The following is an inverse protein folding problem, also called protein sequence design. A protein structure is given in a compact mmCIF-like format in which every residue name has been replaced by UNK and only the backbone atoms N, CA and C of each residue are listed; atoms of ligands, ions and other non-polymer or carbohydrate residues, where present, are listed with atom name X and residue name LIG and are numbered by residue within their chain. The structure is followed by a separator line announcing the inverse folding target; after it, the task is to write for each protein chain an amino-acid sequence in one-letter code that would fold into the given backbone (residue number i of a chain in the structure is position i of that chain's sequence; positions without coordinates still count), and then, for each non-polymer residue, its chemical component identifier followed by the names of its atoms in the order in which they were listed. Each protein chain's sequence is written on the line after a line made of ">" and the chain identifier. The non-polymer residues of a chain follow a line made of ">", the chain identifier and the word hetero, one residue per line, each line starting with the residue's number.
data_IF_098685204717
#
_entry.id   IF_098685204717
#
_cell.length_a   1.000
_cell.length_b   1.000
_cell.length_c   1.000
_cell.angle_alpha   90.00
_cell.angle_beta   90.00
_cell.angle_gamma   90.00
#
_symmetry.space_group_name_H-M   'P 1'
#
loop_
_entity.id
_entity.type
_entity.pdbx_description
1 polymer ?
#
# COMPACT_ATOMS: atom_id res chain seq x y z
N UNK A 1 20.37 17.78 -4.68
CA UNK A 1 19.88 18.82 -4.44
C UNK A 1 20.17 19.74 -4.42
N UNK A 2 19.76 21.10 -4.87
CA UNK A 2 20.20 22.26 -4.90
C UNK A 2 20.42 22.75 -3.60
N UNK A 3 21.56 23.68 -3.58
CA UNK A 3 21.79 24.45 -1.98
C UNK A 3 20.64 25.66 -1.25
N UNK A 4 19.62 25.69 -2.32
CA UNK A 4 18.39 26.71 -1.66
C UNK A 4 16.94 25.59 -0.95
N UNK A 5 17.38 24.19 -0.66
CA UNK A 5 16.59 22.92 -0.70
C UNK A 5 16.83 23.08 1.15
N UNK A 6 15.68 22.99 1.77
CA UNK A 6 15.43 22.98 3.11
C UNK A 6 15.75 21.51 3.81
N UNK A 7 16.33 21.20 4.97
CA UNK A 7 16.39 19.83 5.60
C UNK A 7 15.92 20.37 7.49
N UNK A 8 15.06 19.45 8.07
CA UNK A 8 15.22 19.50 9.19
C UNK A 8 15.99 17.40 9.64
N UNK A 9 16.84 18.41 10.24
CA UNK A 9 17.37 16.74 11.18
C UNK A 9 17.07 16.35 12.29
N UNK A 10 16.61 15.32 12.63
CA UNK A 10 16.19 14.36 13.97
C UNK A 10 14.98 13.63 13.49
N UNK A 11 14.35 13.23 14.58
CA UNK A 11 13.14 11.80 14.22
C UNK A 11 11.97 12.54 14.00
N UNK A 12 10.63 11.81 13.55
CA UNK A 12 10.08 12.62 13.09
C UNK A 12 8.57 12.52 14.81
N UNK A 13 8.05 13.12 15.36
CA UNK A 13 7.13 13.51 16.55
C UNK A 13 6.33 12.76 16.75
N UNK A 14 5.65 12.66 17.93
CA UNK A 14 4.69 11.58 18.23
C UNK A 14 4.90 10.13 18.13
N UNK A 15 6.30 9.49 18.39
CA UNK A 15 6.91 8.65 18.09
C UNK A 15 5.67 7.37 18.38
N UNK A 16 4.73 7.48 20.08
CA UNK A 16 3.59 6.48 20.37
C UNK A 16 2.29 6.58 19.78
N UNK A 17 1.78 7.04 18.99
CA UNK A 17 0.74 7.41 17.85
C UNK A 17 0.55 5.81 17.10
N UNK A 18 1.40 5.40 16.99
CA UNK A 18 0.83 3.81 16.05
C UNK A 18 0.55 2.90 17.82
N UNK A 19 0.96 3.03 18.92
CA UNK A 19 0.72 2.27 20.06
C UNK A 19 -0.49 2.60 20.52
N UNK A 20 -1.52 3.71 19.81
CA UNK A 20 -2.74 4.15 20.18
C UNK A 20 -3.73 2.79 19.88
N UNK A 21 -4.63 2.19 20.88
CA UNK A 21 -5.32 1.21 20.80
C UNK A 21 -6.69 2.53 20.32
N UNK A 22 -7.31 2.68 18.93
CA UNK A 22 -8.37 3.38 19.16
C UNK A 22 -10.01 2.75 19.48
N UNK A 23 -10.20 1.34 20.06
CA UNK A 23 -11.16 0.71 20.59
C UNK A 23 -12.13 0.56 19.44
N UNK A 24 -12.44 1.67 19.03
CA UNK A 24 -13.59 0.99 18.22
C UNK A 24 -13.65 1.82 16.83
N UNK A 25 -14.32 1.19 15.84
CA UNK A 25 -14.62 1.09 14.64
C UNK A 25 -15.28 2.48 14.38
N UNK A 26 -16.28 3.24 14.86
CA UNK A 26 -16.64 4.68 14.70
C UNK A 26 -15.61 5.70 15.17
N UNK A 27 -14.20 5.20 15.72
CA UNK A 27 -12.87 6.77 15.63
C UNK A 27 -12.71 6.62 14.54
N UNK A 28 -12.32 5.14 13.32
CA UNK A 28 -11.66 5.09 12.16
C UNK A 28 -12.70 5.94 11.34
N UNK A 29 -13.85 6.06 11.40
CA UNK A 29 -14.61 6.78 10.84
C UNK A 29 -14.37 8.37 11.15
N UNK A 30 -14.43 8.75 12.24
CA UNK A 30 -14.10 9.96 12.91
C UNK A 30 -13.17 11.14 12.16
N UNK A 31 -12.09 9.96 11.75
CA UNK A 31 -10.36 9.89 11.00
C UNK A 31 -10.86 10.36 9.89
N UNK A 32 -12.10 9.90 9.26
CA UNK A 32 -12.23 9.49 7.90
C UNK A 32 -11.86 8.80 6.70
N UNK A 33 -11.54 7.58 7.99
CA UNK A 33 -11.40 6.68 7.22
C UNK A 33 -12.93 5.59 7.02
N UNK A 34 -12.87 5.44 5.93
CA UNK A 34 -13.87 4.19 5.13
C UNK A 34 -13.75 2.67 5.69
N UNK A 35 -14.82 1.71 5.88
CA UNK A 35 -14.54 0.18 5.94
C UNK A 35 -13.91 0.00 5.03
N UNK A 36 -13.47 -1.17 5.19
CA UNK A 36 -12.64 -1.59 3.97
C UNK A 36 -12.80 -3.21 3.76
N UNK A 37 -13.37 -3.81 2.90
CA UNK A 37 -13.97 -4.92 2.34
C UNK A 37 -13.00 -5.86 1.77
N UNK A 38 -12.64 -6.82 2.00
CA UNK A 38 -11.14 -7.88 1.35
C UNK A 38 -12.03 -8.59 -0.06
N UNK A 39 -10.93 -8.33 -0.83
CA UNK A 39 -11.61 -9.41 -2.04
C UNK A 39 -12.03 -10.80 -2.11
N UNK A 40 -11.71 -11.38 -1.09
CA UNK A 40 -11.66 -12.93 -1.00
C UNK A 40 -13.55 -13.03 -0.71
N UNK A 41 -13.82 -11.74 0.00
CA UNK A 41 -15.37 -11.83 0.41
C UNK A 41 -16.55 -11.05 -0.41
N UNK A 42 -15.70 -10.77 -1.59
CA UNK A 42 -16.69 -10.10 -2.71
C UNK A 42 -16.90 -11.91 -4.02
N UNK A 43 -17.82 -10.80 -4.75
CA UNK A 43 -18.01 -11.89 -5.82
C UNK A 43 -17.08 -12.28 -7.16
N UNK A 44 -16.99 -13.59 -7.71
CA UNK A 44 -16.03 -13.54 -8.92
C UNK A 44 -16.20 -12.13 -10.00
N UNK A 45 -17.04 -11.26 -10.22
CA UNK A 45 -17.12 -10.25 -10.97
C UNK A 45 -16.85 -8.97 -10.24
N UNK A 46 -16.69 -9.20 -8.99
CA UNK A 46 -16.78 -7.79 -8.07
C UNK A 46 -14.37 -7.66 -8.33
N UNK A 47 -14.16 -9.21 -8.27
CA UNK A 47 -12.60 -9.02 -7.34
C UNK A 47 -11.66 -10.69 -7.92
N UNK A 48 -10.97 -10.45 -8.36
CA UNK A 48 -9.66 -11.52 -8.98
C UNK A 48 -10.23 -12.84 -7.88
N UNK A 49 -10.12 -12.22 -6.53
CA UNK A 49 -10.02 -13.38 -5.12
C UNK A 49 -11.63 -13.92 -4.75
N UNK A 50 -12.71 -13.09 -5.32
CA UNK A 50 -13.75 -13.45 -5.04
C UNK A 50 -14.48 -14.81 -5.08
N UNK A 51 -14.97 -15.32 -5.05
CA UNK A 51 -16.36 -16.50 -5.42
C UNK A 51 -15.72 -17.82 -3.74
N UNK A 52 -15.79 -18.77 -4.02
CA UNK A 52 -15.91 -19.90 -3.56
C UNK A 52 -16.75 -20.20 -2.30
N UNK A 53 -16.63 -21.10 -1.51
CA UNK A 53 -17.25 -21.73 0.19
C UNK A 53 -16.52 -20.99 1.12
N UNK A 54 -17.24 -20.24 1.77
CA UNK A 54 -17.07 -20.15 3.28
C UNK A 54 -15.36 -19.20 2.93
N UNK A 55 -13.95 -19.46 3.48
CA UNK A 55 -12.55 -18.80 3.44
C UNK A 55 -12.41 -19.84 2.22
N UNK A 56 -12.33 -18.98 0.85
CA UNK A 56 -11.97 -19.79 -0.03
C UNK A 56 -10.41 -19.15 0.06
N UNK A 57 -8.98 -19.56 -0.61
CA UNK A 57 -7.71 -19.35 -0.89
C UNK A 57 -7.85 -18.30 -1.87
N UNK A 58 -6.67 -17.64 -2.05
CA UNK A 58 -6.42 -16.43 -2.86
C UNK A 58 -6.52 -17.55 -4.54
N UNK A 59 -5.90 -19.14 -4.43
CA UNK A 59 -6.24 -19.71 -5.75
C UNK A 59 -5.85 -19.19 -6.82
N UNK A 60 -4.26 -18.31 -6.86
CA UNK A 60 -3.64 -17.77 -8.00
C UNK A 60 -2.23 -17.48 -7.75
N UNK A 61 -1.36 -17.39 -8.39
CA UNK A 61 0.39 -17.39 -8.18
C UNK A 61 0.48 -16.78 -7.27
N UNK A 62 -0.18 -15.69 -6.79
CA UNK A 62 -0.06 -14.30 -6.14
C UNK A 62 -0.96 -13.60 -5.65
N UNK A 63 -1.12 -12.61 -4.72
CA UNK A 63 -2.28 -12.14 -4.65
C UNK A 63 -2.34 -10.85 -5.19
N UNK A 64 -4.05 -10.28 -6.13
CA UNK A 64 -3.70 -9.76 -7.00
C UNK A 64 -4.61 -8.27 -6.75
N UNK A 65 -4.62 -7.36 -7.26
CA UNK A 65 -5.46 -5.73 -7.11
C UNK A 65 -6.65 -6.08 -7.35
N UNK A 66 -8.14 -5.44 -7.33
CA UNK A 66 -9.07 -5.35 -8.07
C UNK A 66 -9.08 -5.32 -9.47
N UNK A 67 -8.25 -4.52 -10.10
CA UNK A 67 -7.78 -4.49 -11.00
C UNK A 67 -6.98 -5.48 -11.97
N UNK A 68 -6.61 -6.82 -11.17
CA UNK A 68 -6.12 -7.75 -11.85
C UNK A 68 -4.42 -7.67 -12.11
N UNK A 69 -4.01 -6.84 -11.19
CA UNK A 69 -2.89 -6.41 -11.17
C UNK A 69 -2.28 -7.34 -10.18
N UNK A 70 -0.74 -7.41 -10.05
CA UNK A 70 -0.05 -8.24 -8.60
C UNK A 70 -0.26 -7.40 -7.35
N UNK A 71 -0.74 -7.46 -6.64
CA UNK A 71 -0.30 -6.74 -5.16
C UNK A 71 0.71 -6.27 -4.37
N UNK A 72 1.51 -7.22 -4.74
CA UNK A 72 3.05 -7.65 -4.03
C UNK A 72 4.03 -7.24 -5.37
N UNK A 73 4.92 -6.67 -5.01
CA UNK A 73 6.46 -6.21 -6.06
C UNK A 73 6.03 -5.99 -7.14
N UNK A 74 5.13 -5.41 -7.95
CA UNK A 74 4.84 -4.21 -8.94
C UNK A 74 5.80 -3.16 -9.18
N UNK A 75 6.53 -2.78 -9.78
CA UNK A 75 7.22 -1.80 -9.87
C UNK A 75 6.51 -0.58 -10.95
N UNK A 76 5.93 0.49 -9.96
CA UNK A 76 4.91 1.53 -10.78
C UNK A 76 5.80 2.47 -11.21
N UNK A 77 7.13 2.47 -10.67
CA UNK A 77 8.08 3.70 -11.43
C UNK A 77 7.92 3.74 -12.91
N UNK A 78 7.65 4.45 -13.47
CA UNK A 78 7.92 4.81 -15.22
C UNK A 78 9.21 4.44 -15.60
N UNK A 79 10.04 3.63 -16.61
CA UNK A 79 11.20 3.68 -17.13
C UNK A 79 11.69 5.14 -17.46
N UNK A 80 12.80 5.55 -17.65
CA UNK A 80 13.32 6.74 -18.48
C UNK A 80 12.32 8.24 -17.62
N UNK A 81 12.23 8.77 -16.24
CA UNK A 81 11.53 9.05 -15.32
C UNK A 81 13.21 10.47 -16.01
N UNK A 82 12.86 12.00 -16.06
CA UNK A 82 13.72 12.58 -16.00
C UNK A 82 14.39 12.88 -14.97
N UNK A 83 13.79 12.68 -13.70
CA UNK A 83 14.65 12.59 -12.09
C UNK A 83 15.15 11.66 -12.13
N UNK A 84 15.32 10.51 -13.19
CA UNK A 84 16.79 9.67 -13.06
C UNK A 84 18.01 10.24 -13.17
N UNK A 85 18.08 11.42 -13.69
CA UNK A 85 19.67 12.09 -13.93
C UNK A 85 20.32 12.44 -12.36
N UNK A 86 18.79 12.51 -11.38
CA UNK A 86 19.43 12.61 -10.03
C UNK A 86 19.81 11.46 -8.91
N UNK A 87 19.71 10.58 -9.71
CA UNK A 87 19.78 9.18 -8.69
C UNK A 87 20.81 8.49 -9.01
N UNK A 88 22.33 9.05 -7.94
CA UNK A 88 23.21 8.53 -8.07
C UNK A 88 23.60 6.70 -7.87
N UNK A 89 23.07 6.15 -6.98
CA UNK A 89 22.71 4.49 -6.81
C UNK A 89 21.79 3.94 -6.63
N UNK A 90 20.89 3.18 -7.33
CA UNK A 90 19.53 2.28 -7.02
C UNK A 90 20.23 1.46 -6.00
N UNK A 91 19.10 1.36 -5.54
CA UNK A 91 18.60 -0.47 -4.92
C UNK A 91 19.40 -1.39 -5.41
N UNK A 92 20.31 -2.23 -5.70
CA UNK A 92 20.26 -3.83 -6.92
C UNK A 92 19.45 -4.52 -5.85
N UNK A 93 19.36 -5.25 -6.85
CA UNK A 93 18.15 -6.70 -7.19
C UNK A 93 19.11 -7.30 -6.09
N UNK A 94 18.99 -8.38 -5.52
CA UNK A 94 19.28 -9.82 -4.83
C UNK A 94 18.99 -10.36 -5.96
#
# INVERSE_FOLDING_TARGET
>A
FTFLCRATIGSVGNEDYGLVKIGKAGRNRYKGIRPTVRGSVMNPNDHPHGGGEGRAPIGRSGPMTPWGKPALGLKTRKNKKESDKYIVTRRKKK
#
